data_IF_198614351765
#
_entry.id   IF_198614351765
#
_cell.length_a   1.000
_cell.length_b   1.000
_cell.length_c   1.000
_cell.angle_alpha   90.00
_cell.angle_beta   90.00
_cell.angle_gamma   90.00
#
_symmetry.space_group_name_H-M   'P 1'
#
loop_
_entity.id
_entity.type
_entity.pdbx_description
1 polymer ?
#
# COMPACT_ATOMS: atom_id res chain seq x y z
N UNK A 1 30.58 -9.19 -12.48
CA UNK A 1 29.44 -9.18 -12.65
C UNK A 1 29.20 -7.38 -13.22
N UNK A 2 28.63 -7.25 -14.02
CA UNK A 2 27.87 -5.90 -13.96
C UNK A 2 27.12 -5.34 -13.39
N UNK A 3 26.78 -4.66 -12.35
CA UNK A 3 25.83 -4.22 -11.32
C UNK A 3 24.20 -3.75 -12.49
N UNK A 4 23.59 -5.34 -13.22
CA UNK A 4 22.81 -4.25 -13.99
C UNK A 4 21.55 -3.52 -13.19
N UNK A 5 21.14 -2.29 -13.74
CA UNK A 5 21.08 -1.17 -13.31
C UNK A 5 19.16 -1.53 -12.84
N UNK A 6 18.53 -1.37 -11.67
CA UNK A 6 17.48 -2.15 -11.38
C UNK A 6 16.45 -1.37 -11.85
N UNK A 7 15.00 -2.28 -12.83
CA UNK A 7 13.86 -1.36 -13.08
C UNK A 7 13.48 -0.51 -12.37
N UNK A 8 12.80 -1.31 -11.41
CA UNK A 8 12.39 -0.64 -9.83
C UNK A 8 13.09 0.07 -8.90
N UNK A 9 13.35 1.17 -8.22
CA UNK A 9 13.19 1.39 -6.55
C UNK A 9 12.39 1.28 -5.88
N UNK A 10 11.91 0.21 -4.98
CA UNK A 10 11.05 0.33 -4.31
C UNK A 10 11.70 0.99 -2.82
N UNK A 11 11.21 2.61 -2.66
CA UNK A 11 11.71 2.88 -1.32
C UNK A 11 10.33 3.13 -0.25
N UNK A 12 10.70 2.46 0.93
CA UNK A 12 10.34 2.43 1.99
C UNK A 12 10.79 3.03 2.94
N UNK A 13 9.94 3.43 4.43
CA UNK A 13 10.42 3.84 5.60
C UNK A 13 9.46 3.13 6.94
N UNK A 14 10.70 3.10 8.13
CA UNK A 14 9.85 2.78 9.35
C UNK A 14 11.38 2.81 10.13
N UNK A 15 10.88 2.58 11.64
CA UNK A 15 11.45 2.42 12.49
C UNK A 15 11.52 1.18 13.64
N UNK A 16 12.05 0.75 14.28
CA UNK A 16 11.59 -0.95 15.03
C UNK A 16 11.16 -0.05 16.42
N UNK A 17 9.28 0.52 16.33
CA UNK A 17 9.29 0.86 17.66
C UNK A 17 7.43 0.58 17.43
N UNK A 18 7.21 -0.27 17.05
CA UNK A 18 5.68 -0.63 17.14
C UNK A 18 4.96 0.33 16.48
N UNK A 19 4.96 1.26 15.81
CA UNK A 19 4.22 2.38 15.19
C UNK A 19 2.84 1.52 14.92
N UNK A 20 1.81 2.29 15.26
CA UNK A 20 0.58 1.50 14.87
C UNK A 20 0.18 0.39 15.38
N UNK A 21 1.04 -0.52 16.18
CA UNK A 21 0.41 -1.64 16.34
C UNK A 21 0.90 -2.91 15.83
N UNK A 22 2.11 -3.96 16.10
CA UNK A 22 2.23 -5.19 15.61
C UNK A 22 2.39 -4.73 14.35
N UNK A 23 3.80 -3.67 13.95
CA UNK A 23 4.25 -3.51 12.62
C UNK A 23 5.11 -4.40 12.20
N UNK A 24 6.53 -4.65 13.35
CA UNK A 24 7.17 -5.72 12.87
C UNK A 24 6.63 -7.37 12.09
N UNK A 25 5.52 -7.24 12.48
CA UNK A 25 5.23 -9.09 11.45
C UNK A 25 4.77 -8.09 10.61
N UNK A 26 4.15 -7.11 10.25
CA UNK A 26 3.62 -6.36 8.87
C UNK A 26 4.82 -6.73 7.85
N UNK A 27 5.74 -5.73 8.50
CA UNK A 27 7.08 -5.08 8.03
C UNK A 27 7.91 -6.40 7.39
N UNK A 28 7.30 -8.02 8.00
CA UNK A 28 8.07 -8.87 7.65
C UNK A 28 7.04 -9.78 6.30
N UNK A 29 5.79 -9.64 6.45
CA UNK A 29 5.09 -9.81 5.59
C UNK A 29 5.65 -8.93 4.05
N UNK A 30 5.63 -8.07 4.60
CA UNK A 30 5.91 -7.16 3.17
C UNK A 30 7.05 -7.42 2.14
N UNK A 31 8.15 -7.54 3.47
CA UNK A 31 9.29 -7.92 2.77
C UNK A 31 9.80 -9.12 2.40
N UNK A 32 9.31 -10.09 3.23
CA UNK A 32 9.31 -11.70 2.27
C UNK A 32 8.53 -11.69 0.96
N UNK A 33 7.04 -11.08 0.86
CA UNK A 33 6.61 -10.68 -0.22
C UNK A 33 7.12 -10.20 -1.32
N UNK A 34 7.32 -9.17 -1.34
CA UNK A 34 7.62 -8.31 -2.30
C UNK A 34 9.24 -9.10 -2.58
N UNK A 35 9.99 -9.85 -1.95
CA UNK A 35 11.24 -10.35 -2.65
C UNK A 35 11.14 -11.26 -3.41
N UNK A 36 10.01 -12.22 -2.57
CA UNK A 36 9.50 -13.60 -3.44
C UNK A 36 8.97 -13.09 -4.67
N UNK A 37 8.28 -11.95 -5.13
CA UNK A 37 7.20 -11.71 -6.59
C UNK A 37 8.03 -11.29 -7.53
N UNK A 38 9.35 -10.38 -6.65
CA UNK A 38 10.13 -10.17 -7.81
C UNK A 38 11.24 -11.73 -8.46
N UNK A 39 11.35 -12.33 -8.03
CA UNK A 39 11.87 -13.60 -7.98
C UNK A 39 11.11 -14.21 -9.04
N UNK A 40 9.59 -14.72 -8.59
CA UNK A 40 8.63 -15.13 -9.26
C UNK A 40 8.45 -14.64 -10.61
N UNK A 41 8.31 -13.13 -10.67
CA UNK A 41 8.52 -12.38 -11.72
C UNK A 41 9.54 -12.51 -12.67
N UNK A 42 10.77 -12.26 -12.03
CA UNK A 42 11.90 -11.87 -12.99
C UNK A 42 11.90 -10.41 -13.05
N UNK A 43 11.39 -9.75 -11.85
CA UNK A 43 11.30 -8.65 -11.70
C UNK A 43 13.15 -7.71 -11.22
N UNK A 44 13.97 -7.14 -11.70
CA UNK A 44 15.11 -6.38 -11.09
C UNK A 44 14.86 -5.20 -10.18
N UNK A 45 14.49 -5.55 -9.08
CA UNK A 45 14.61 -4.05 -8.14
C UNK A 45 15.59 -4.21 -7.06
N UNK A 46 15.29 -2.94 -6.75
CA UNK A 46 15.86 -2.64 -5.38
C UNK A 46 14.70 -2.70 -4.04
N UNK A 47 14.93 -2.92 -3.11
CA UNK A 47 14.28 -2.44 -1.72
C UNK A 47 15.10 -1.86 -1.16
N UNK A 48 15.04 -0.15 -1.00
CA UNK A 48 15.24 0.69 0.03
C UNK A 48 14.49 0.90 0.93
N UNK A 49 14.97 0.12 2.06
CA UNK A 49 14.41 0.59 3.54
C UNK A 49 15.24 1.48 4.50
N UNK A 50 14.52 2.81 4.48
CA UNK A 50 15.14 3.48 5.62
C UNK A 50 14.45 3.39 6.63
N UNK A 51 15.68 3.37 7.86
CA UNK A 51 15.69 3.04 9.27
C UNK A 51 15.62 4.09 9.97
N UNK A 52 14.69 5.17 9.83
CA UNK A 52 14.56 6.71 10.68
C UNK A 52 14.89 6.71 11.91
N UNK A 53 15.11 7.79 12.58
CA UNK A 53 15.51 7.90 14.47
C UNK A 53 15.41 6.51 14.75
N UNK A 54 16.09 5.28 14.80
CA UNK A 54 16.02 3.74 15.50
C UNK A 54 16.21 4.14 16.79
N UNK A 55 15.35 3.42 17.39
CA UNK A 55 15.23 3.48 19.00
C UNK A 55 16.60 2.48 19.70
N UNK A 56 17.23 3.42 20.60
CA UNK A 56 18.48 3.35 20.83
C UNK A 56 18.47 1.47 21.63
N UNK A 57 17.77 0.92 22.61
CA UNK A 57 17.27 -0.22 22.74
C UNK A 57 16.80 -1.32 22.35
N UNK A 58 16.42 -1.11 20.65
CA UNK A 58 15.75 -1.84 19.79
C UNK A 58 16.89 -2.41 18.63
N UNK A 59 16.44 -3.71 18.42
CA UNK A 59 17.27 -4.55 17.53
C UNK A 59 17.18 -3.51 16.03
N UNK A 60 18.45 -3.41 15.20
CA UNK A 60 18.15 -2.48 14.16
C UNK A 60 16.69 -3.69 13.21
N UNK A 61 16.53 -2.70 12.18
CA UNK A 61 15.39 -3.27 10.97
C UNK A 61 16.58 -4.61 10.14
N UNK A 62 17.73 -4.05 9.84
CA UNK A 62 18.66 -5.16 9.78
C UNK A 62 18.84 -6.66 10.14
N UNK A 63 18.24 -6.20 11.75
CA UNK A 63 18.58 -7.46 12.69
C UNK A 63 16.83 -7.97 13.50
N UNK A 64 16.20 -7.61 13.34
CA UNK A 64 14.80 -7.86 13.60
C UNK A 64 14.36 -8.21 12.40
N UNK A 65 14.23 -8.01 11.31
CA UNK A 65 13.74 -9.06 10.06
C UNK A 65 14.67 -10.04 9.44
N UNK A 66 13.60 -11.36 8.85
CA UNK A 66 14.43 -12.16 8.29
C UNK A 66 14.40 -11.40 7.36
N UNK A 67 16.00 -11.97 6.33
CA UNK A 67 16.14 -11.76 5.00
C UNK A 67 16.06 -13.08 4.66
N UNK A 68 15.86 -13.06 3.11
CA UNK A 68 15.92 -14.46 1.75
C UNK A 68 17.46 -14.61 1.81
N UNK A 69 18.05 -15.71 2.04
CA UNK A 69 19.56 -15.88 1.30
C UNK A 69 19.99 -15.75 -0.03
N UNK A 70 18.91 -16.33 -0.83
CA UNK A 70 18.56 -15.80 -2.40
C UNK A 70 17.74 -14.79 -2.45
N UNK A 71 17.63 -13.52 -2.60
CA UNK A 71 16.69 -12.11 -2.65
C UNK A 71 16.68 -12.54 -4.65
N UNK A 72 17.02 -13.17 -5.09
CA UNK A 72 16.76 -13.43 -6.80
C UNK A 72 17.55 -12.18 -7.14
N UNK A 73 16.39 -11.94 -7.81
CA UNK A 73 16.70 -10.21 -8.83
C UNK A 73 16.18 -8.77 -8.17
N UNK A 74 16.26 -9.11 -6.59
CA UNK A 74 16.26 -7.91 -6.02
C UNK A 74 17.35 -7.73 -5.28
N UNK A 75 17.11 -6.88 -4.83
CA UNK A 75 18.39 -6.28 -4.37
C UNK A 75 18.04 -5.32 -2.71
N UNK A 76 18.48 -5.85 -1.85
CA UNK A 76 18.01 -5.10 -0.48
C UNK A 76 19.19 -3.80 0.30
N UNK A 77 18.65 -3.06 0.34
CA UNK A 77 19.65 -1.68 1.07
C UNK A 77 19.01 -1.19 1.98
N UNK A 78 19.58 -1.03 3.24
CA UNK A 78 18.97 -0.58 4.52
C UNK A 78 19.86 0.66 4.39
N UNK A 79 18.95 1.59 4.56
CA UNK A 79 19.64 2.94 4.93
C UNK A 79 19.26 3.58 6.07
N UNK A 80 20.08 3.51 7.19
CA UNK A 80 19.96 3.69 8.98
C UNK A 80 20.43 5.59 8.63
N UNK A 81 19.02 6.58 9.13
CA UNK A 81 19.37 7.86 9.71
C UNK A 81 19.47 7.85 11.03
N UNK A 82 20.67 8.45 11.54
CA UNK A 82 20.19 8.54 13.08
C UNK A 82 19.83 9.48 13.56
N UNK A 83 19.59 9.21 14.91
CA UNK A 83 18.63 10.23 15.54
C UNK A 83 19.35 11.72 15.48
N UNK A 84 21.22 11.88 15.85
CA UNK A 84 21.36 13.09 15.54
C UNK A 84 20.76 13.74 14.34
N UNK A 85 21.08 13.11 13.08
CA UNK A 85 19.82 13.80 11.82
C UNK A 85 18.73 14.53 12.22
N UNK A 86 17.69 13.78 12.62
CA UNK A 86 16.43 13.80 13.23
C UNK A 86 16.31 14.79 13.63
N UNK A 87 16.92 15.10 14.93
CA UNK A 87 17.17 16.06 16.08
C UNK A 87 17.14 17.42 15.48
N UNK A 88 17.64 17.32 14.18
CA UNK A 88 18.51 18.83 13.64
C UNK A 88 17.24 19.12 13.26
N UNK A 89 15.92 18.45 12.77
CA UNK A 89 14.88 18.82 11.65
C UNK A 89 13.72 20.07 13.02
N UNK A 90 12.68 20.52 12.19
CA UNK A 90 12.12 21.03 13.52
C UNK A 90 10.91 20.25 13.40
N UNK A 91 10.43 19.94 14.93
CA UNK A 91 9.37 19.12 15.09
C UNK A 91 9.70 17.76 15.94
N UNK A 92 10.99 18.20 16.30
CA UNK A 92 11.89 16.43 15.86
C UNK A 92 11.47 15.88 17.21
N UNK A 93 11.04 16.68 18.27
CA UNK A 93 10.61 16.22 19.59
C UNK A 93 8.89 16.16 19.66
N UNK A 94 8.22 16.23 18.41
CA UNK A 94 7.23 15.75 18.47
C UNK A 94 6.44 14.49 17.55
N UNK A 95 7.32 14.45 16.57
CA UNK A 95 7.14 13.10 15.65
C UNK A 95 8.22 12.22 15.35
N UNK A 96 8.18 11.15 15.89
CA UNK A 96 9.83 10.58 16.09
C UNK A 96 10.05 9.76 14.95
N UNK A 97 9.15 9.85 13.70
CA UNK A 97 8.99 9.27 12.16
C UNK A 97 8.74 10.04 11.41
N UNK A 98 9.47 10.95 10.75
CA UNK A 98 9.14 11.66 9.39
C UNK A 98 8.93 11.11 7.70
N UNK A 99 8.03 10.45 7.92
CA UNK A 99 7.79 9.54 6.54
C UNK A 99 8.32 9.78 5.64
N UNK A 100 8.01 11.59 5.19
CA UNK A 100 7.96 11.94 4.01
C UNK A 100 9.54 12.17 4.02
N UNK A 101 9.86 12.85 4.86
CA UNK A 101 11.46 13.12 4.63
C UNK A 101 12.34 11.61 4.82
N UNK A 102 12.12 10.88 5.34
CA UNK A 102 12.43 9.46 5.18
C UNK A 102 12.51 8.89 3.91
N UNK A 103 11.71 8.68 3.31
CA UNK A 103 11.03 8.63 2.11
C UNK A 103 11.86 9.30 0.77
N UNK A 104 12.48 10.46 1.02
CA UNK A 104 12.82 11.21 0.01
C UNK A 104 14.33 11.55 0.34
N UNK A 105 15.23 10.39 1.53
CA UNK A 105 16.23 10.15 2.03
C UNK A 105 16.34 8.79 1.02
N UNK A 106 15.71 8.08 1.17
CA UNK A 106 15.70 7.14 0.58
C UNK A 106 15.41 7.42 -1.39
N UNK A 107 14.59 8.09 -1.32
CA UNK A 107 14.30 8.51 -3.36
C UNK A 107 15.52 9.02 -4.03
N UNK A 108 16.62 9.54 -2.78
CA UNK A 108 17.56 10.33 -2.96
C UNK A 108 18.80 9.70 -3.73
N UNK A 109 18.45 8.39 -3.26
CA UNK A 109 19.90 6.69 -3.09
C UNK A 109 19.14 5.49 -3.85
N UNK A 110 18.09 6.23 -4.36
CA UNK A 110 17.25 5.31 -5.53
C UNK A 110 18.14 4.92 -6.51
N UNK A 111 18.60 3.81 -7.29
CA UNK A 111 19.15 3.47 -8.48
C UNK A 111 18.27 2.86 -9.43
N UNK A 112 17.34 2.94 -9.24
CA UNK A 112 16.40 2.11 -10.41
C UNK A 112 16.08 3.28 -11.28
N UNK A 113 15.67 2.34 -12.47
CA UNK A 113 14.94 3.65 -14.02
C UNK A 113 13.33 4.30 -13.05
N UNK A 114 12.58 3.75 -12.30
CA UNK A 114 11.64 4.12 -12.08
C UNK A 114 11.41 4.29 -10.40
N UNK A 115 10.82 4.76 -9.71
CA UNK A 115 10.89 5.13 -8.38
C UNK A 115 9.20 4.46 -7.70
N UNK A 116 9.12 3.79 -6.80
CA UNK A 116 7.85 3.17 -6.29
C UNK A 116 8.11 3.70 -4.75
N UNK A 117 7.32 4.95 -4.06
CA UNK A 117 7.51 5.13 -2.69
C UNK A 117 6.22 4.72 -1.99
N UNK A 118 6.39 3.67 -1.17
CA UNK A 118 4.94 2.94 -0.26
C UNK A 118 5.33 2.30 0.90
N UNK A 119 4.29 2.24 1.55
CA UNK A 119 4.76 2.15 2.80
C UNK A 119 5.43 0.55 3.27
N UNK A 120 5.81 0.61 4.41
CA UNK A 120 6.27 -0.99 4.60
C UNK A 120 5.47 -2.15 4.92
N UNK A 121 4.12 -1.79 4.86
CA UNK A 121 2.83 -2.80 5.28
C UNK A 121 1.98 -3.05 4.09
N UNK A 122 2.31 -2.96 3.20
CA UNK A 122 1.73 -3.07 1.68
C UNK A 122 2.10 -3.96 0.91
N UNK A 123 0.96 -4.85 0.84
CA UNK A 123 0.94 -6.54 -0.16
C UNK A 123 0.84 -5.95 -1.70
N UNK A 124 1.31 -6.36 -2.75
CA UNK A 124 1.42 -6.15 -4.31
C UNK A 124 0.38 -7.40 -4.87
N UNK A 125 -0.64 -7.16 -5.67
CA UNK A 125 -1.11 -8.36 -5.83
C UNK A 125 -0.16 -8.46 -7.28
N UNK A 126 -0.50 -10.11 -7.70
CA UNK A 126 0.11 -10.91 -8.37
C UNK A 126 0.44 -10.32 -9.75
N UNK A 127 -1.13 -9.74 -10.27
CA UNK A 127 -1.40 -8.53 -11.00
C UNK A 127 -0.17 -7.07 -11.51
N UNK A 128 -0.21 -6.74 -10.28
CA UNK A 128 0.64 -5.97 -10.32
C UNK A 128 2.10 -5.56 -10.38
N UNK A 129 2.47 -6.99 -9.62
CA UNK A 129 4.09 -7.13 -10.15
C UNK A 129 4.63 -7.73 -11.77
N UNK A 130 3.58 -8.55 -12.04
CA UNK A 130 3.26 -9.03 -13.39
C UNK A 130 3.75 -7.80 -14.41
N UNK A 131 2.64 -6.68 -14.28
CA UNK A 131 3.05 -5.10 -14.53
C UNK A 131 4.34 -4.88 -14.69
N UNK A 132 4.21 -4.51 -13.55
CA UNK A 132 5.84 -3.86 -13.31
C UNK A 132 6.89 -4.78 -13.99
N UNK A 133 6.70 -6.01 -14.01
CA UNK A 133 8.03 -7.24 -14.37
C UNK A 133 7.79 -7.07 -16.03
N UNK A 134 6.95 -6.68 -16.57
CA UNK A 134 6.59 -6.20 -17.79
C UNK A 134 7.64 -5.14 -18.79
N UNK A 135 7.85 -4.28 -18.21
CA UNK A 135 8.87 -3.15 -18.04
C UNK A 135 8.29 -1.89 -19.20
N UNK A 136 7.24 -2.25 -19.14
CA UNK A 136 6.17 -1.10 -19.75
C UNK A 136 5.87 0.18 -19.26
N UNK A 137 6.62 0.71 -18.23
CA UNK A 137 6.56 2.04 -17.52
C UNK A 137 7.28 3.14 -18.30
N UNK A 138 6.31 4.11 -18.29
CA UNK A 138 6.68 5.04 -19.39
C UNK A 138 7.70 5.98 -18.47
N UNK A 139 8.92 6.69 -18.89
CA UNK A 139 9.28 8.10 -18.12
C UNK A 139 8.21 9.29 -18.21
N UNK A 140 8.80 9.67 -17.08
CA UNK A 140 7.37 11.31 -16.94
C UNK A 140 5.90 10.74 -16.90
N UNK A 141 5.57 9.84 -16.38
CA UNK A 141 4.29 9.75 -15.79
C UNK A 141 4.10 8.77 -14.55
N UNK A 142 3.26 9.57 -13.71
CA UNK A 142 3.18 9.37 -12.18
C UNK A 142 1.72 8.11 -12.30
N UNK A 143 1.95 6.90 -12.12
CA UNK A 143 1.29 5.71 -11.67
C UNK A 143 0.76 5.74 -10.27
N UNK A 144 -0.13 5.22 -10.47
CA UNK A 144 -0.66 5.66 -8.92
C UNK A 144 -2.22 4.28 -8.86
N UNK A 145 -2.75 3.10 -8.02
CA UNK A 145 -2.98 2.17 -7.80
C UNK A 145 -3.83 2.78 -6.59
N UNK A 146 -5.28 2.00 -6.46
CA UNK A 146 -6.14 2.16 -5.12
C UNK A 146 -5.28 1.28 -4.22
N UNK A 147 -5.52 1.68 -2.70
CA UNK A 147 -4.85 1.06 -2.00
C UNK A 147 -6.27 0.37 -0.98
N UNK A 148 -6.16 -1.05 -0.75
CA UNK A 148 -7.15 -1.52 -0.23
C UNK A 148 -6.69 -1.95 1.38
N UNK A 149 -7.53 -1.79 1.83
CA UNK A 149 -6.60 -1.74 3.65
C UNK A 149 -7.60 -3.31 4.22
N UNK A 150 -7.14 -4.00 4.79
CA UNK A 150 -7.45 -5.58 5.06
C UNK A 150 -7.45 -5.45 6.68
N UNK A 151 -8.39 -6.43 7.30
CA UNK A 151 -7.96 -6.54 8.84
C UNK A 151 -6.48 -6.90 9.13
N UNK A 152 -6.45 -6.68 10.06
CA UNK A 152 -5.07 -7.58 10.93
C UNK A 152 -5.21 -9.16 10.82
N UNK A 153 -3.52 -9.44 11.19
CA UNK A 153 -3.49 -10.75 10.87
C UNK A 153 -3.24 -11.42 9.74
N UNK A 154 -2.34 -10.66 8.98
CA UNK A 154 -2.16 -11.76 7.55
C UNK A 154 -1.12 -12.69 7.97
N UNK A 155 -1.20 -13.92 7.74
CA UNK A 155 -0.89 -14.80 8.32
C UNK A 155 1.24 -14.43 7.58
N UNK A 156 2.11 -14.34 8.57
CA UNK A 156 3.39 -14.04 8.58
C UNK A 156 4.34 -15.02 8.00
N UNK A 157 4.03 -16.54 7.81
CA UNK A 157 5.18 -17.64 7.55
C UNK A 157 4.18 -18.31 6.38
N UNK A 158 2.92 -17.96 5.88
CA UNK A 158 2.07 -18.65 4.94
C UNK A 158 3.21 -18.05 3.65
N UNK A 159 2.74 -19.07 2.60
CA UNK A 159 3.31 -18.64 1.47
C UNK A 159 2.50 -16.79 0.38
N UNK A 160 2.80 -16.26 -0.29
CA UNK A 160 2.68 -15.18 -0.81
C UNK A 160 1.15 -15.43 -0.96
N UNK A 161 1.05 -16.24 -2.09
CA UNK A 161 -0.44 -16.32 -2.37
C UNK A 161 -1.63 -16.65 -1.14
N UNK A 162 -1.16 -17.30 -0.19
CA UNK A 162 -2.35 -17.19 1.22
C UNK A 162 -2.30 -16.14 1.48
N UNK A 163 -1.45 -15.00 1.55
CA UNK A 163 -1.15 -13.68 2.22
C UNK A 163 -2.19 -12.79 1.09
N UNK A 164 -1.83 -12.67 0.25
CA UNK A 164 -2.82 -12.38 -1.05
C UNK A 164 -4.08 -13.13 -0.93
N UNK A 165 -4.89 -13.98 -0.97
CA UNK A 165 -5.94 -14.67 -0.85
C UNK A 165 -6.35 -14.26 0.73
N UNK A 166 -5.80 -13.79 1.63
CA UNK A 166 -6.22 -13.56 2.94
C UNK A 166 -6.54 -12.01 2.82
N UNK A 167 -5.80 -11.46 2.27
CA UNK A 167 -5.99 -9.54 1.76
C UNK A 167 -7.09 -9.87 0.86
N UNK A 168 -7.83 -9.83 0.17
CA UNK A 168 -8.67 -10.30 -1.21
C UNK A 168 -10.12 -10.41 -0.48
N UNK A 169 -10.05 -11.40 0.61
CA UNK A 169 -11.32 -12.03 2.16
C UNK A 169 -11.53 -11.18 2.82
N UNK A 170 -10.48 -10.22 3.16
CA UNK A 170 -10.93 -9.29 4.49
C UNK A 170 -10.48 -7.59 4.40
N UNK A 171 -10.78 -7.54 3.65
CA UNK A 171 -11.45 -6.11 2.99
C UNK A 171 -11.96 -5.06 4.23
N UNK A 172 -11.57 -3.96 4.32
CA UNK A 172 -12.15 -3.16 5.18
C UNK A 172 -12.22 -1.80 4.30
N UNK A 173 -11.71 -1.05 3.57
CA UNK A 173 -12.07 -0.01 3.05
C UNK A 173 -11.12 -0.23 2.00
N UNK A 174 -11.59 0.71 0.77
CA UNK A 174 -10.96 1.01 -0.60
C UNK A 174 -10.08 2.63 -0.08
N UNK A 175 -8.74 2.64 -0.58
CA UNK A 175 -8.48 4.23 -0.42
C UNK A 175 -7.94 4.70 -2.20
N UNK A 176 -8.93 5.26 -3.10
CA UNK A 176 -9.14 5.48 -4.23
C UNK A 176 -8.42 7.08 -4.44
N UNK A 177 -8.28 7.56 -5.61
CA UNK A 177 -8.51 9.25 -6.21
C UNK A 177 -9.42 10.03 -5.70
N UNK A 178 -10.50 9.38 -5.30
CA UNK A 178 -11.89 10.20 -5.14
C UNK A 178 -12.32 10.35 -3.81
N UNK A 179 -11.25 9.41 -3.11
CA UNK A 179 -11.73 9.83 -1.69
C UNK A 179 -11.56 7.99 -1.13
N UNK A 180 -11.63 8.26 0.83
CA UNK A 180 -11.63 6.47 0.97
C UNK A 180 -13.06 5.98 1.21
N UNK A 181 -13.24 4.55 1.06
CA UNK A 181 -14.76 4.01 0.82
C UNK A 181 -14.46 2.60 1.50
N UNK A 182 -15.56 2.54 2.61
CA UNK A 182 -15.57 0.90 3.28
C UNK A 182 -16.37 0.18 2.28
N UNK A 183 -16.04 -1.02 2.65
CA UNK A 183 -16.13 -2.05 1.24
C UNK A 183 -16.66 -2.99 2.08
N UNK A 184 -17.91 -4.06 1.66
CA UNK A 184 -18.52 -5.15 1.53
C UNK A 184 -17.43 -6.27 1.64
N UNK A 185 -17.71 -7.56 1.97
CA UNK A 185 -16.85 -8.46 1.80
C UNK A 185 -16.62 -8.97 0.09
N UNK A 186 -17.66 -8.16 -0.61
CA UNK A 186 -17.08 -8.71 -1.90
C UNK A 186 -16.63 -7.50 -2.87
N UNK A 187 -16.47 -6.65 -2.01
CA UNK A 187 -15.51 -5.81 -2.51
C UNK A 187 -16.42 -4.30 -2.90
N UNK A 188 -17.47 -4.18 -3.05
CA UNK A 188 -18.41 -3.22 -2.96
C UNK A 188 -18.72 -2.07 -2.10
N UNK A 189 -19.00 -0.77 -2.50
CA UNK A 189 -18.80 -0.15 -1.68
C UNK A 189 -19.73 0.26 -0.53
N UNK A 190 -19.58 -0.19 0.66
CA UNK A 190 -20.63 0.68 1.54
C UNK A 190 -21.09 2.15 1.65
N UNK A 191 -22.77 2.15 1.41
CA UNK A 191 -23.21 3.59 1.67
C UNK A 191 -23.03 4.11 3.08
N UNK A 192 -22.93 4.99 3.48
CA UNK A 192 -23.11 5.46 4.62
C UNK A 192 -24.56 5.67 5.40
N UNK A 193 -24.57 5.56 6.54
CA UNK A 193 -26.25 6.10 6.79
C UNK A 193 -26.84 7.16 6.55
N UNK A 194 -26.22 8.03 6.32
CA UNK A 194 -26.99 9.38 5.36
C UNK A 194 -25.63 9.52 4.23
N UNK A 195 -26.53 9.35 3.13
CA UNK A 195 -26.48 9.33 1.64
C UNK A 195 -27.85 9.65 -0.18
N UNK A 196 -27.14 9.33 -0.63
CA UNK A 196 -27.98 9.98 -1.85
C UNK A 196 -28.79 8.72 -2.18
N UNK A 197 -28.08 7.32 -1.52
CA UNK A 197 -29.53 6.16 -1.89
C UNK A 197 -29.45 4.99 -0.50
N UNK A 198 -30.72 4.66 -0.13
CA UNK A 198 -30.36 3.85 1.15
C UNK A 198 -29.82 2.96 1.03
N UNK A 199 -29.44 1.56 2.01
CA UNK A 199 -28.71 0.78 2.22
C UNK A 199 -29.42 -0.80 1.40
N UNK A 200 -31.12 -0.26 1.25
CA UNK A 200 -32.02 -1.33 0.96
C UNK A 200 -32.01 -1.29 -0.57
N UNK A 201 -32.05 0.17 -1.30
CA UNK A 201 -32.64 0.80 -2.22
C UNK A 201 -32.00 -0.45 -3.66
N UNK A 202 -31.40 -1.20 -3.05
CA UNK A 202 -30.64 -2.16 -4.45
C UNK A 202 -29.37 -1.02 -5.48
N UNK A 203 -29.25 -0.17 -4.90
CA UNK A 203 -28.59 0.47 -5.46
C UNK A 203 -26.64 0.53 -4.81
N UNK A 204 -25.87 1.14 -5.53
CA UNK A 204 -24.29 0.96 -4.68
C UNK A 204 -23.77 2.18 -5.84
N UNK A 205 -22.80 2.36 -5.25
CA UNK A 205 -21.82 3.52 -6.23
C UNK A 205 -20.53 3.28 -6.28
N UNK A 206 -19.79 3.17 -7.53
CA UNK A 206 -18.89 2.75 -7.61
C UNK A 206 -17.94 4.04 -8.09
N UNK A 207 -16.46 3.47 -8.88
CA UNK A 207 -15.88 4.54 -9.17
C UNK A 207 -16.34 5.87 -9.86
N UNK A 208 -15.59 7.00 -9.70
CA UNK A 208 -16.36 8.30 -9.84
C UNK A 208 -17.00 9.12 -8.76
N UNK A 209 -17.57 8.60 -7.63
CA UNK A 209 -18.81 9.00 -6.71
C UNK A 209 -17.15 9.60 -5.90
N UNK A 210 -17.58 10.37 -5.20
CA UNK A 210 -16.91 11.35 -3.96
C UNK A 210 -17.91 11.03 -2.35
N UNK A 211 -16.90 11.22 -1.55
CA UNK A 211 -17.80 10.83 -0.41
C UNK A 211 -18.72 11.57 0.13
N UNK A 212 -19.85 11.62 0.71
CA UNK A 212 -21.37 12.25 1.32
C UNK A 212 -20.56 13.42 1.92
N UNK A 213 -21.57 14.40 1.68
CA UNK A 213 -21.59 15.65 2.24
C UNK A 213 -22.87 15.78 2.46
N UNK A 214 -23.48 16.92 3.22
CA UNK A 214 -24.98 17.53 3.44
C UNK A 214 -24.86 19.06 3.48
N UNK A 215 -25.60 19.48 2.90
CA UNK A 215 -26.73 20.58 3.44
C UNK A 215 -27.55 20.94 3.74
N UNK A 216 -27.64 21.25 4.82
CA UNK A 216 -29.33 21.63 5.53
C UNK A 216 -29.54 20.36 5.73
N UNK A 217 -28.63 19.16 6.45
CA UNK A 217 -29.32 17.45 6.40
C UNK A 217 -29.75 17.08 5.03
N UNK A 218 -29.87 17.62 3.90
CA UNK A 218 -30.22 16.87 2.60
C UNK A 218 -28.64 16.59 2.24
N UNK A 219 -28.76 15.01 2.07
CA UNK A 219 -26.94 13.95 1.85
C UNK A 219 -27.18 14.60 0.19
N UNK A 220 -25.67 14.92 -0.44
CA UNK A 220 -25.41 14.83 -1.87
C UNK A 220 -24.24 13.98 -1.56
N UNK A 221 -23.69 13.65 -2.91
CA UNK A 221 -22.15 13.51 -3.32
C UNK A 221 -21.86 14.02 -4.72
N UNK A 222 -20.82 14.53 -4.83
CA UNK A 222 -20.33 15.03 -6.06
C UNK A 222 -20.08 13.95 -6.80
N UNK A 223 -20.22 13.52 -8.46
CA UNK A 223 -19.63 12.42 -9.39
C UNK A 223 -19.15 12.92 -10.16
N UNK A 224 -18.02 12.30 -10.81
CA UNK A 224 -17.47 12.77 -12.11
C UNK A 224 -18.96 12.12 -13.35
N UNK A 225 -18.21 12.50 -14.42
CA UNK A 225 -19.22 11.86 -16.15
C UNK A 225 -19.59 10.53 -16.02
N UNK A 226 -18.47 9.65 -15.82
CA UNK A 226 -17.91 8.38 -16.17
C UNK A 226 -18.49 7.65 -14.63
N UNK A 227 -19.10 8.59 -13.33
CA UNK A 227 -19.50 7.56 -12.18
C UNK A 227 -20.36 6.56 -12.13
N UNK A 228 -20.09 4.96 -11.54
CA UNK A 228 -20.46 4.17 -11.97
C UNK A 228 -21.45 4.05 -10.73
N UNK A 229 -22.84 3.17 -11.59
CA UNK A 229 -24.23 2.98 -10.80
C UNK A 229 -23.93 1.73 -10.68
N UNK A 230 -24.03 0.67 -9.52
CA UNK A 230 -24.55 -0.80 -9.58
C UNK A 230 -25.74 -1.00 -9.21
N UNK A 231 -26.57 -1.84 -9.65
CA UNK A 231 -28.07 -1.60 -9.66
C UNK A 231 -27.42 -3.48 -9.33
N UNK A 232 -27.86 -3.83 -8.13
CA UNK A 232 -28.34 -5.26 -7.33
C UNK A 232 -29.96 -5.86 -7.63
N UNK A 233 -30.20 -6.53 -8.48
CA UNK A 233 -31.26 -7.00 -8.94
C UNK A 233 -32.17 -7.61 -8.02
N UNK A 234 -31.55 -8.24 -6.79
CA UNK A 234 -32.20 -8.96 -5.86
C UNK A 234 -31.69 -8.24 -4.49
N UNK A 235 -30.99 -7.33 -4.65
CA UNK A 235 -29.99 -6.45 -3.60
C UNK A 235 -28.97 -7.40 -3.10
N UNK A 236 -28.99 -8.15 -3.82
CA UNK A 236 -27.67 -9.49 -3.80
C UNK A 236 -26.26 -9.06 -4.80
N UNK A 237 -24.90 -8.94 -3.49
CA UNK A 237 -24.03 -8.75 -4.61
C UNK A 237 -23.54 -9.11 -5.80
N UNK A 238 -24.02 -10.44 -5.99
CA UNK A 238 -23.38 -11.41 -7.23
C UNK A 238 -24.42 -10.85 -8.55
N UNK A 239 -25.41 -10.53 -8.15
CA UNK A 239 -25.84 -10.27 -9.76
C UNK A 239 -26.00 -8.54 -10.47
N UNK A 240 -25.07 -7.78 -9.85
CA UNK A 240 -25.15 -6.30 -10.27
C UNK A 240 -24.72 -6.17 -11.49
N UNK A 241 -25.59 -5.14 -12.67
CA UNK A 241 -25.20 -4.24 -13.42
C UNK A 241 -24.28 -3.06 -13.08
N UNK A 242 -23.65 -2.72 -13.77
CA UNK A 242 -23.04 -1.45 -13.81
C UNK A 242 -23.41 -0.65 -15.06
N UNK A 243 -23.85 0.38 -14.69
CA UNK A 243 -24.55 1.46 -15.53
C UNK A 243 -24.18 2.73 -15.18
#
# INVERSE_FOLDING_TARGET
MSEQTPYLSAVVTSRNDDHGGNLLPRMQVFTSAFIEQCKRHGLAAELIVVEWNPPPKRPSLADALRWPQDPGPCRVRLIRVPPEIHRRLRHAEALPLFQMIAKNAGIRRARGRFVLSTNIDILFSDELMRFLASGTLEPGRMYRIDRHDVLPDVPVDAPVEEQLAYCERHLLRVNTLEGTFRVEPEGLWQLDPEDIAGKDSGIRLGRGWYPPYADVGIPYRWAHTEAEIIVLPDGSPGSGLVV
#
